data_IF_455537118088
#
_entry.id   IF_455537118088
#
_cell.length_a   1.000
_cell.length_b   1.000
_cell.length_c   1.000
_cell.angle_alpha   90.00
_cell.angle_beta   90.00
_cell.angle_gamma   90.00
#
_symmetry.space_group_name_H-M   'P 1'
#
loop_
_entity.id
_entity.type
_entity.pdbx_description
1 polymer ?
#
# COMPACT_ATOMS: atom_id res chain seq x y z
N UNK A 1 -6.41 4.61 -11.18
CA UNK A 1 -7.14 5.64 -10.17
C UNK A 1 -7.90 6.29 -10.70
N UNK A 2 -9.11 6.58 -10.14
CA UNK A 2 -10.39 7.28 -10.11
C UNK A 2 -10.60 8.67 -10.40
N UNK A 3 -9.17 9.39 -9.11
CA UNK A 3 -8.70 10.55 -8.85
C UNK A 3 -7.83 11.27 -9.49
N UNK A 4 -7.04 12.13 -9.97
CA UNK A 4 -5.65 12.63 -10.02
C UNK A 4 -5.77 13.25 -9.03
N UNK A 5 -4.36 13.50 -9.18
CA UNK A 5 -3.27 14.18 -8.23
C UNK A 5 -3.99 15.78 -7.88
N UNK A 6 -4.67 16.19 -9.21
CA UNK A 6 -4.82 17.91 -9.38
C UNK A 6 -6.12 17.88 -8.47
N UNK A 7 -7.11 16.98 -8.60
CA UNK A 7 -8.14 17.10 -8.04
C UNK A 7 -8.36 16.77 -6.97
N UNK A 8 -7.18 15.57 -6.16
CA UNK A 8 -6.95 15.57 -4.22
C UNK A 8 -6.40 17.09 -4.21
N UNK A 9 -5.34 17.55 -4.93
CA UNK A 9 -5.23 18.67 -4.49
C UNK A 9 -5.81 19.84 -4.25
N UNK A 10 -6.79 20.25 -5.42
CA UNK A 10 -8.01 21.13 -5.13
C UNK A 10 -8.52 20.82 -4.37
N UNK A 11 -9.54 19.52 -4.24
CA UNK A 11 -10.34 19.49 -2.94
C UNK A 11 -9.53 19.53 -1.81
N UNK A 12 -8.31 19.36 -1.06
CA UNK A 12 -7.86 19.39 -0.07
C UNK A 12 -8.25 21.03 0.53
N UNK A 13 -7.53 22.18 -0.67
CA UNK A 13 -7.96 22.98 -0.52
C UNK A 13 -8.92 24.12 -0.05
N UNK A 14 -10.43 23.44 -0.78
CA UNK A 14 -11.53 24.05 -1.23
C UNK A 14 -12.09 25.14 -0.04
N UNK A 15 -11.71 24.66 1.03
CA UNK A 15 -12.26 25.09 2.59
C UNK A 15 -11.20 26.03 3.19
N UNK A 16 -10.27 26.37 2.52
CA UNK A 16 -8.81 27.36 2.71
C UNK A 16 -7.73 26.60 3.75
N UNK A 17 -7.75 25.11 3.75
CA UNK A 17 -6.84 24.25 4.14
C UNK A 17 -5.43 25.25 3.59
N UNK A 18 -4.20 25.70 4.69
CA UNK A 18 -2.99 25.72 4.08
C UNK A 18 -2.21 24.84 3.41
N UNK A 19 -1.88 24.10 2.74
CA UNK A 19 -0.23 23.16 2.28
C UNK A 19 0.95 24.24 2.33
N UNK A 20 2.08 23.49 2.46
CA UNK A 20 3.14 23.61 2.58
C UNK A 20 4.27 22.72 1.72
N UNK A 21 5.45 23.51 1.85
CA UNK A 21 6.87 23.26 0.82
C UNK A 21 6.64 21.24 1.90
N UNK A 22 6.73 20.37 1.47
CA UNK A 22 7.28 19.46 2.03
C UNK A 22 6.14 19.00 2.46
N UNK A 23 5.16 19.53 2.34
CA UNK A 23 3.39 18.08 2.72
C UNK A 23 3.69 16.91 2.14
N UNK A 24 3.27 16.18 2.19
CA UNK A 24 2.96 14.69 1.87
C UNK A 24 1.14 14.44 1.11
N UNK A 25 0.70 14.39 -0.24
CA UNK A 25 -0.37 13.71 -0.36
C UNK A 25 -0.11 12.50 -0.82
N UNK A 26 -0.77 11.42 -0.01
CA UNK A 26 -0.98 10.41 -0.18
C UNK A 26 -2.17 9.67 -1.21
N UNK A 27 -2.21 8.56 -2.50
CA UNK A 27 -3.23 8.54 -3.45
C UNK A 27 -4.16 7.83 -2.70
N UNK A 28 -4.11 6.95 -1.28
CA UNK A 28 -4.56 5.78 -0.83
C UNK A 28 -3.99 4.36 -1.73
N UNK A 29 -4.66 3.13 -0.86
CA UNK A 29 -4.77 2.13 -1.69
C UNK A 29 -5.29 1.78 -2.90
N UNK A 30 -3.84 1.91 -4.02
CA UNK A 30 -4.07 1.08 -4.93
C UNK A 30 -4.62 0.18 -5.23
N UNK A 31 -5.93 -0.04 -5.84
CA UNK A 31 -6.26 -1.31 -6.40
C UNK A 31 -6.61 -1.67 -7.56
N UNK A 32 -6.41 -2.36 -8.33
CA UNK A 32 -6.78 -2.28 -10.18
C UNK A 32 -8.02 -3.35 -9.94
N UNK A 33 -8.83 -3.88 -11.13
CA UNK A 33 -9.94 -4.81 -11.35
C UNK A 33 -9.71 -6.07 -11.25
N UNK A 34 -8.33 -6.41 -11.13
CA UNK A 34 -8.02 -7.93 -10.92
C UNK A 34 -7.90 -8.28 -9.58
N UNK A 35 -8.14 -9.77 -9.12
CA UNK A 35 -7.69 -10.11 -8.10
C UNK A 35 -6.00 -10.06 -7.37
N UNK A 36 -5.53 -10.46 -8.42
CA UNK A 36 -4.29 -10.05 -8.21
C UNK A 36 -3.64 -8.65 -8.70
N UNK A 37 -4.50 -7.47 -8.50
CA UNK A 37 -4.22 -5.96 -8.54
C UNK A 37 -4.38 -5.61 -7.21
N UNK A 38 -5.18 -5.87 -6.02
CA UNK A 38 -5.60 -5.66 -5.17
C UNK A 38 -4.62 -5.08 -4.29
N UNK A 39 -4.37 -3.67 -3.57
CA UNK A 39 -3.47 -3.06 -2.92
C UNK A 39 -3.20 -3.24 -1.26
N UNK A 40 -3.74 -4.46 -0.89
CA UNK A 40 -3.68 -4.51 0.27
C UNK A 40 -3.80 -5.88 0.88
N UNK A 41 -3.34 -6.69 2.12
CA UNK A 41 -3.71 -7.75 2.51
C UNK A 41 -5.28 -7.87 3.15
N UNK A 42 -5.86 -7.03 3.22
CA UNK A 42 -7.43 -7.41 3.99
C UNK A 42 -7.99 -8.02 2.30
N UNK A 43 -7.44 -6.94 0.94
CA UNK A 43 -8.45 -6.96 -0.04
C UNK A 43 -8.21 -8.92 -0.92
N UNK A 44 -6.21 -8.64 -0.58
CA UNK A 44 -6.32 -10.52 -1.33
C UNK A 44 -6.54 -11.31 -0.76
N UNK A 45 -6.85 -11.39 0.64
CA UNK A 45 -7.62 -12.65 1.54
C UNK A 45 -8.73 -12.64 1.94
N UNK A 46 -9.25 -11.67 1.47
CA UNK A 46 -10.96 -11.22 1.80
C UNK A 46 -11.37 -11.54 2.89
N UNK A 47 -10.65 -10.35 3.81
CA UNK A 47 -10.54 -10.17 5.61
C UNK A 47 -10.38 -11.65 5.82
N UNK A 48 -9.16 -12.85 5.20
CA UNK A 48 -8.58 -13.59 5.87
C UNK A 48 -9.38 -14.88 5.87
N UNK A 49 -10.19 -14.75 4.92
CA UNK A 49 -10.84 -16.00 4.62
C UNK A 49 -10.47 -16.41 3.21
N UNK A 50 -9.95 -16.14 2.44
CA UNK A 50 -8.90 -16.76 1.49
C UNK A 50 -7.55 -16.48 1.89
N UNK A 51 -6.92 -17.69 2.33
CA UNK A 51 -4.90 -17.17 2.58
C UNK A 51 -4.38 -16.89 1.46
N UNK A 52 -3.64 -16.25 1.43
CA UNK A 52 -2.69 -15.82 0.45
C UNK A 52 -1.79 -16.86 0.31
N UNK A 53 -1.49 -17.68 -0.62
CA UNK A 53 0.11 -18.57 -0.63
C UNK A 53 1.44 -18.02 -1.69
N UNK A 54 2.32 -18.00 -0.59
CA UNK A 54 3.37 -17.46 -1.31
C UNK A 54 4.49 -18.23 -1.49
N UNK A 55 4.44 -19.64 -0.76
CA UNK A 55 4.99 -20.74 -1.46
C UNK A 55 4.40 -22.03 -0.60
N UNK A 56 5.18 -23.24 -1.04
CA UNK A 56 4.50 -24.42 -1.04
C UNK A 56 4.21 -24.59 0.54
N UNK A 57 4.56 -23.89 1.33
CA UNK A 57 3.87 -24.28 2.75
C UNK A 57 4.10 -22.82 3.52
N UNK A 58 3.78 -21.67 3.10
CA UNK A 58 4.10 -20.61 3.14
C UNK A 58 2.91 -19.93 2.99
N UNK A 59 2.04 -19.43 3.83
CA UNK A 59 0.63 -18.49 3.79
C UNK A 59 0.68 -17.46 4.56
N UNK A 60 0.14 -16.39 4.01
CA UNK A 60 -0.51 -15.47 5.09
C UNK A 60 -1.77 -15.26 4.84
N UNK A 61 -2.67 -14.56 5.94
CA UNK A 61 -4.10 -13.58 5.87
C UNK A 61 -3.46 -12.19 6.05
N UNK A 62 -2.54 -11.96 7.02
CA UNK A 62 -1.92 -10.84 7.36
C UNK A 62 -0.80 -10.78 7.99
N UNK A 63 0.05 -9.59 7.94
CA UNK A 63 1.74 -9.85 8.01
C UNK A 63 1.69 -10.74 9.50
N UNK A 64 2.83 -11.21 9.96
CA UNK A 64 3.47 -11.89 10.71
C UNK A 64 4.47 -11.16 11.74
N UNK A 65 5.08 -11.25 12.38
CA UNK A 65 6.36 -11.15 13.12
C UNK A 65 7.85 -11.21 12.01
N UNK A 66 8.66 -10.52 11.64
CA UNK A 66 9.55 -10.65 10.68
C UNK A 66 9.45 -11.32 9.44
N UNK A 67 8.22 -10.88 9.09
CA UNK A 67 7.67 -10.28 7.67
C UNK A 67 8.30 -9.25 6.82
N UNK A 68 8.62 -8.99 5.67
CA UNK A 68 9.50 -8.20 5.41
C UNK A 68 8.46 -7.99 3.43
N UNK A 69 7.94 -6.33 4.08
CA UNK A 69 6.98 -5.87 2.59
C UNK A 69 8.31 -4.85 1.74
N UNK A 70 8.01 -4.94 0.50
CA UNK A 70 8.81 -3.97 -0.45
C UNK A 70 7.76 -3.82 -1.22
N UNK A 71 7.74 -2.68 -2.01
CA UNK A 71 6.81 -2.24 -2.93
C UNK A 71 8.11 -1.41 -4.20
N UNK A 72 7.74 -1.65 -5.61
CA UNK A 72 8.47 -0.91 -6.30
C UNK A 72 7.82 -0.67 -7.72
N UNK A 73 8.52 0.44 -8.18
CA UNK A 73 7.65 0.39 -9.66
C UNK A 73 8.57 0.43 -10.55
N UNK A 74 8.25 -0.76 -11.60
CA UNK A 74 8.15 -1.63 -12.18
C UNK A 74 8.05 -1.14 -13.46
N UNK A 75 9.02 -1.43 -14.73
CA UNK A 75 8.45 -1.60 -16.16
C UNK A 75 8.78 0.49 -16.54
N UNK A 76 9.99 0.78 -16.24
CA UNK A 76 9.79 2.40 -16.44
C UNK A 76 11.13 2.53 -16.44
N UNK A 77 11.95 3.49 -17.08
CA UNK A 77 13.05 4.04 -17.35
C UNK A 77 13.32 4.95 -16.22
N UNK A 78 12.44 5.51 -15.82
CA UNK A 78 12.68 6.32 -14.41
C UNK A 78 12.33 5.24 -13.12
N UNK A 79 12.94 5.16 -12.04
CA UNK A 79 12.29 4.10 -11.28
C UNK A 79 12.12 4.89 -9.71
N UNK A 80 11.29 4.67 -8.92
CA UNK A 80 11.53 5.01 -7.77
C UNK A 80 12.19 4.25 -7.26
N UNK A 81 13.01 3.38 -6.86
CA UNK A 81 13.84 2.30 -5.64
C UNK A 81 13.01 1.43 -5.00
N UNK A 82 13.14 1.41 -3.93
CA UNK A 82 12.89 0.29 -3.55
C UNK A 82 11.84 1.38 -2.01
N UNK A 83 10.96 0.60 -1.54
CA UNK A 83 10.16 1.23 -0.38
C UNK A 83 9.71 0.26 0.48
N UNK A 84 10.49 -0.10 1.69
CA UNK A 84 10.68 -1.37 1.67
C UNK A 84 10.63 -1.73 3.49
N UNK A 85 10.15 -2.27 4.28
CA UNK A 85 9.75 -2.55 5.83
C UNK A 85 9.71 -3.93 6.77
N UNK A 86 10.70 -4.39 7.92
CA UNK A 86 10.04 -5.67 7.95
C UNK A 86 9.68 -5.32 9.71
N UNK A 87 8.54 -6.29 10.04
CA UNK A 87 7.41 -6.22 11.00
C UNK A 87 8.47 -6.98 12.13
N UNK A 88 8.56 -5.70 13.14
CA UNK A 88 9.11 -6.13 14.18
C UNK A 88 8.06 -7.17 15.50
N UNK A 89 8.63 -8.00 16.28
CA UNK A 89 7.40 -8.17 17.20
C UNK A 89 7.27 -6.97 18.46
N UNK A 90 5.67 -6.79 18.54
CA UNK A 90 5.64 -5.49 19.49
C UNK A 90 6.00 -6.17 21.16
N UNK A 91 6.32 -4.96 21.67
CA UNK A 91 6.55 -5.04 23.02
C UNK A 91 5.89 -5.68 23.59
N UNK A 92 6.47 -6.58 24.80
CA UNK A 92 6.09 -7.58 25.96
C UNK A 92 5.22 -6.35 26.35
N UNK A 93 3.98 -7.06 27.01
CA UNK A 93 3.04 -6.21 27.84
C UNK A 93 3.54 -5.89 29.33
#
# INVERSE_FOLDING_TARGET
>A
MYWSLKQMLVHHTVTGCNLRAGDLIATGTISGPTPDSCGSMLELTWRGSKPLVLDENVTRKFLEDGDTVFYQGNGFKIGFGQCTGTIIPALPL
#
